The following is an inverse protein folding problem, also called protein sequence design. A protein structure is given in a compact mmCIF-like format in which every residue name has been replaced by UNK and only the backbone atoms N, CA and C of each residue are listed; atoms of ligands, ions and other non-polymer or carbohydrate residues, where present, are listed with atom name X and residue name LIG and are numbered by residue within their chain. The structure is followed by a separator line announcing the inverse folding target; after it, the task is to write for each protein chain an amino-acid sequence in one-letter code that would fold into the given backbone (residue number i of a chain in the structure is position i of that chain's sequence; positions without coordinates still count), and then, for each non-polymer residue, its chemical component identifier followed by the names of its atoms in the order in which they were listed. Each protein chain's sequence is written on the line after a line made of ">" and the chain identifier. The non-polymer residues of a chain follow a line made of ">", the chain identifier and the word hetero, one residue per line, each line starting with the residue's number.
data_IF_793445741696
#
_entry.id   IF_793445741696
#
_cell.length_a   1.000
_cell.length_b   1.000
_cell.length_c   1.000
_cell.angle_alpha   90.00
_cell.angle_beta   90.00
_cell.angle_gamma   90.00
#
_symmetry.space_group_name_H-M   'P 1'
#
loop_
_entity.id
_entity.type
_entity.pdbx_description
1 polymer ?
#
# COMPACT_ATOMS: atom_id res chain seq x y z
N UNK A 1 3.33 9.78 43.66
CA UNK A 1 3.82 8.92 42.48
C UNK A 1 3.37 9.57 41.40
N UNK A 2 3.68 10.45 40.86
CA UNK A 2 3.42 11.13 39.80
C UNK A 2 3.86 10.20 38.33
N UNK A 3 2.93 9.92 37.90
CA UNK A 3 2.95 9.75 36.34
C UNK A 3 2.84 10.63 35.27
N UNK A 4 4.06 11.02 34.84
CA UNK A 4 4.21 11.81 33.70
C UNK A 4 3.69 11.12 32.42
N UNK A 5 2.71 11.60 32.23
CA UNK A 5 1.81 11.26 30.96
C UNK A 5 3.00 11.81 29.82
N UNK A 6 3.87 10.96 29.21
CA UNK A 6 4.89 11.42 27.98
C UNK A 6 4.06 11.70 26.36
N UNK A 7 3.11 13.03 27.35
CA UNK A 7 2.41 13.80 25.62
C UNK A 7 3.60 13.69 24.50
N UNK A 8 3.60 12.39 23.51
CA UNK A 8 4.37 12.19 22.91
C UNK A 8 4.08 13.68 21.77
N UNK A 9 5.27 14.91 21.16
CA UNK A 9 4.92 15.66 20.86
C UNK A 9 4.80 15.15 19.21
N UNK A 10 3.84 15.60 18.58
CA UNK A 10 3.62 15.24 17.48
C UNK A 10 4.64 16.26 16.84
N UNK A 11 5.42 15.65 16.09
CA UNK A 11 6.91 16.20 15.13
C UNK A 11 5.55 16.66 14.13
N UNK A 12 5.88 18.34 13.87
CA UNK A 12 4.27 18.67 13.32
C UNK A 12 5.41 18.88 11.83
N UNK A 13 5.62 17.86 11.15
CA UNK A 13 6.05 17.83 9.75
C UNK A 13 4.86 16.84 8.30
N UNK A 14 4.29 18.00 8.02
CA UNK A 14 3.33 17.57 7.55
C UNK A 14 2.97 16.02 6.57
N UNK A 15 2.54 15.45 6.76
CA UNK A 15 2.18 13.78 5.83
C UNK A 15 2.57 13.80 4.93
N UNK A 16 3.64 13.07 5.21
CA UNK A 16 4.56 12.52 3.64
C UNK A 16 3.64 11.49 2.94
N UNK A 17 3.54 11.56 1.68
CA UNK A 17 2.88 10.86 0.32
C UNK A 17 3.86 9.84 -0.47
N UNK A 18 3.66 8.52 -0.04
CA UNK A 18 4.36 7.42 -0.99
C UNK A 18 3.10 6.94 -2.45
N UNK A 19 3.91 6.98 -3.17
CA UNK A 19 2.83 6.61 -4.30
C UNK A 19 3.60 5.67 -4.89
N UNK A 20 2.51 4.33 -4.88
CA UNK A 20 3.13 2.76 -5.24
C UNK A 20 2.09 2.60 -6.58
N UNK A 21 2.85 2.12 -7.72
CA UNK A 21 2.25 1.49 -9.44
C UNK A 21 2.73 0.63 -9.29
N UNK A 22 1.51 -0.13 -9.12
CA UNK A 22 1.40 -1.40 -9.47
C UNK A 22 1.39 -1.56 -11.27
N UNK A 23 2.22 -2.14 -11.96
CA UNK A 23 2.77 -2.41 -13.28
C UNK A 23 2.53 -3.34 -13.60
N UNK A 24 1.35 -4.12 -14.82
CA UNK A 24 1.06 -5.28 -15.49
C UNK A 24 2.03 -5.45 -16.28
N UNK A 25 2.57 -4.94 -16.79
CA UNK A 25 3.62 -5.20 -18.14
C UNK A 25 3.58 -4.82 -19.57
N UNK A 26 2.42 -3.25 -19.26
CA UNK A 26 2.64 -2.15 -20.53
C UNK A 26 3.88 -1.22 -19.80
N UNK A 27 4.76 -1.41 -20.78
CA UNK A 27 5.57 -0.06 -21.07
C UNK A 27 4.95 0.88 -21.12
N UNK A 28 3.73 1.20 -22.22
CA UNK A 28 3.27 2.04 -22.73
C UNK A 28 2.47 2.87 -21.34
N UNK A 29 1.75 1.71 -20.83
CA UNK A 29 0.83 2.12 -19.95
C UNK A 29 1.32 2.92 -19.21
N UNK A 30 2.47 2.10 -18.29
CA UNK A 30 3.65 2.75 -17.29
C UNK A 30 4.12 3.99 -17.82
N UNK A 31 4.53 3.84 -18.72
CA UNK A 31 5.34 5.74 -19.03
C UNK A 31 4.70 6.29 -18.77
N UNK A 32 3.31 6.49 -19.94
CA UNK A 32 1.83 6.96 -19.55
C UNK A 32 1.81 7.41 -18.18
N UNK A 33 1.28 6.76 -17.45
CA UNK A 33 1.36 6.75 -15.99
C UNK A 33 2.04 7.45 -15.18
N UNK A 34 3.63 7.49 -15.60
CA UNK A 34 4.77 8.05 -14.77
C UNK A 34 5.14 9.78 -15.42
N UNK A 35 4.57 10.01 -16.80
CA UNK A 35 4.54 11.11 -17.49
C UNK A 35 3.25 11.78 -16.98
N UNK A 36 2.47 11.27 -16.25
CA UNK A 36 0.88 12.05 -15.78
C UNK A 36 1.52 12.45 -14.41
N UNK A 37 2.43 11.82 -13.60
CA UNK A 37 2.07 11.73 -11.78
C UNK A 37 3.70 12.49 -11.65
N UNK A 38 5.24 11.98 -12.77
CA UNK A 38 6.25 12.40 -12.00
C UNK A 38 6.32 14.15 -11.66
N UNK A 39 5.50 14.68 -12.19
CA UNK A 39 6.20 16.30 -11.92
C UNK A 39 5.17 16.61 -10.86
N UNK A 40 3.86 16.57 -10.09
CA UNK A 40 3.03 16.54 -9.10
C UNK A 40 3.66 16.48 -8.06
N UNK A 41 4.09 14.63 -8.34
CA UNK A 41 4.82 13.88 -6.96
C UNK A 41 5.76 14.53 -6.82
N UNK A 42 6.75 15.45 -7.48
CA UNK A 42 8.21 16.17 -7.16
C UNK A 42 7.28 16.74 -6.57
N UNK A 43 6.31 18.16 -6.70
CA UNK A 43 5.95 19.50 -6.17
C UNK A 43 5.55 19.17 -5.06
N UNK A 44 4.95 17.90 -4.02
CA UNK A 44 4.14 17.43 -3.43
C UNK A 44 5.48 16.59 -2.24
N UNK A 45 6.72 16.47 -3.04
CA UNK A 45 7.64 16.00 -2.28
C UNK A 45 7.49 14.33 -1.86
N UNK A 46 6.48 13.93 -2.84
CA UNK A 46 6.05 12.43 -3.09
C UNK A 46 6.89 11.59 -3.53
N UNK A 47 7.50 10.44 -2.78
CA UNK A 47 8.23 9.34 -3.68
C UNK A 47 7.50 8.82 -4.75
N UNK A 48 8.05 8.01 -5.36
CA UNK A 48 7.38 7.01 -6.28
C UNK A 48 7.98 6.05 -6.30
N UNK A 49 6.98 4.67 -5.84
CA UNK A 49 7.09 3.27 -6.35
C UNK A 49 7.16 2.48 -7.22
N UNK A 50 7.09 2.04 -8.24
CA UNK A 50 6.94 1.34 -9.15
C UNK A 50 7.11 -0.69 -8.58
N UNK A 51 5.75 -0.92 -8.97
CA UNK A 51 5.99 -2.82 -8.78
C UNK A 51 6.01 -3.21 -10.02
N UNK A 52 6.34 -3.99 -10.60
CA UNK A 52 6.70 -5.16 -11.68
C UNK A 52 6.81 -5.79 -11.70
N UNK A 53 6.38 -6.96 -12.34
CA UNK A 53 6.76 -8.14 -12.84
C UNK A 53 8.56 -8.10 -13.27
N UNK A 54 9.56 -9.43 -12.92
CA UNK A 54 9.84 -9.06 -13.75
C UNK A 54 10.42 -9.41 -15.10
N UNK A 55 10.34 -8.13 -15.96
CA UNK A 55 10.52 -8.01 -17.50
C UNK A 55 12.61 -8.04 -18.16
N UNK A 56 12.60 -9.18 -18.76
CA UNK A 56 14.68 -9.34 -18.88
C UNK A 56 14.93 -7.56 -20.29
N UNK A 57 14.30 -7.26 -20.52
CA UNK A 57 14.57 -5.93 -21.70
C UNK A 57 14.11 -4.66 -21.05
N UNK A 58 13.58 -4.25 -19.89
CA UNK A 58 13.12 -3.13 -20.54
C UNK A 58 13.14 -2.42 -18.80
N UNK A 59 13.91 -2.75 -17.77
CA UNK A 59 14.31 -1.94 -16.73
C UNK A 59 15.67 -0.83 -16.61
N UNK A 60 16.16 -1.21 -17.29
CA UNK A 60 17.51 -0.65 -17.77
C UNK A 60 17.35 1.08 -18.32
N UNK A 61 15.65 0.76 -19.28
CA UNK A 61 15.50 2.22 -20.08
C UNK A 61 14.61 3.60 -19.06
N UNK A 62 13.87 2.66 -18.08
CA UNK A 62 13.27 3.10 -16.93
C UNK A 62 13.93 3.85 -16.20
N UNK A 63 14.82 3.50 -15.27
CA UNK A 63 15.52 4.14 -14.48
C UNK A 63 16.60 5.17 -15.12
N UNK A 64 16.67 5.21 -16.17
CA UNK A 64 17.90 6.45 -17.08
C UNK A 64 16.43 7.68 -17.24
N UNK A 65 15.43 7.24 -17.45
CA UNK A 65 14.34 8.19 -17.88
C UNK A 65 13.54 9.20 -16.40
N UNK A 66 14.04 7.80 -15.60
CA UNK A 66 12.88 8.27 -14.28
C UNK A 66 13.98 8.13 -12.92
N UNK A 67 15.10 9.04 -12.71
CA UNK A 67 16.23 8.47 -11.62
C UNK A 67 15.01 8.77 -10.27
N UNK A 68 14.31 9.71 -10.03
CA UNK A 68 13.45 9.52 -8.79
C UNK A 68 12.70 8.50 -8.07
N UNK A 69 12.25 7.59 -9.15
CA UNK A 69 11.63 6.50 -9.05
C UNK A 69 11.76 5.55 -8.35
N UNK A 70 11.27 5.03 -7.87
CA UNK A 70 12.13 3.31 -7.23
C UNK A 70 11.34 2.12 -7.64
N UNK A 71 11.91 1.52 -8.42
CA UNK A 71 11.67 0.05 -9.47
C UNK A 71 12.18 -0.76 -8.28
N UNK A 72 10.93 -1.93 -8.44
CA UNK A 72 10.84 -2.95 -7.75
C UNK A 72 10.82 -3.97 -8.76
N UNK A 73 11.27 -5.41 -8.57
CA UNK A 73 11.03 -5.94 -9.38
C UNK A 73 10.38 -7.53 -8.11
N UNK A 74 8.82 -7.81 -8.43
CA UNK A 74 8.47 -8.75 -8.32
C UNK A 74 8.47 -10.10 -9.04
N UNK A 75 8.06 -11.43 -8.76
CA UNK A 75 8.18 -12.81 -8.81
C UNK A 75 7.00 -12.49 -10.22
N UNK A 76 7.47 -13.13 -11.60
CA UNK A 76 6.75 -13.05 -12.44
C UNK A 76 5.37 -13.40 -12.23
N UNK A 77 4.90 -14.64 -11.59
CA UNK A 77 3.35 -15.25 -10.99
C UNK A 77 3.00 -14.49 -10.05
N UNK A 78 3.31 -12.79 -9.78
CA UNK A 78 2.73 -12.22 -8.56
C UNK A 78 1.57 -11.83 -8.97
N UNK A 79 0.14 -12.26 -7.88
CA UNK A 79 -0.56 -11.25 -8.21
C UNK A 79 -0.40 -9.74 -7.88
N UNK A 80 -1.69 -9.23 -7.75
CA UNK A 80 -1.98 -7.87 -7.57
C UNK A 80 -1.96 -7.32 -5.93
N UNK A 81 -2.07 -8.27 -5.45
CA UNK A 81 -2.47 -8.15 -4.27
C UNK A 81 -0.47 -8.46 -3.68
N UNK A 82 -0.18 -9.14 -3.85
CA UNK A 82 1.58 -9.57 -3.68
C UNK A 82 2.18 -8.22 -3.93
N UNK A 83 2.24 -7.57 -4.92
CA UNK A 83 2.94 -6.40 -5.69
C UNK A 83 2.63 -5.84 -4.58
N UNK A 84 1.56 -5.48 -4.25
CA UNK A 84 0.73 -4.32 -3.22
C UNK A 84 1.64 -4.64 -1.94
N UNK A 85 1.62 -5.77 -1.70
CA UNK A 85 2.36 -5.77 -0.41
C UNK A 85 3.73 -5.10 -0.19
N UNK A 86 4.50 -5.73 -1.66
CA UNK A 86 5.77 -5.48 -1.97
C UNK A 86 6.02 -3.93 -1.76
N UNK A 87 5.22 -3.22 -2.55
CA UNK A 87 5.27 -1.91 -2.24
C UNK A 87 5.13 -0.85 -1.45
N UNK A 88 4.07 -1.66 -0.46
CA UNK A 88 3.44 -0.84 0.48
C UNK A 88 4.68 -1.17 1.57
N UNK A 89 5.53 -2.46 1.51
CA UNK A 89 6.49 -2.75 2.59
C UNK A 89 7.79 -1.91 2.50
N UNK A 90 8.06 -1.26 1.13
CA UNK A 90 8.83 -0.17 0.92
C UNK A 90 8.67 0.99 1.41
N UNK A 91 7.52 1.39 0.86
CA UNK A 91 6.86 2.45 1.40
C UNK A 91 7.44 3.35 2.77
N UNK A 92 8.00 4.46 2.51
CA UNK A 92 8.73 5.67 3.83
C UNK A 92 7.37 6.41 4.05
N UNK A 93 6.50 6.60 3.51
CA UNK A 93 5.69 7.76 3.53
C UNK A 93 4.70 7.61 4.43
N UNK A 94 4.08 8.72 5.19
CA UNK A 94 3.00 8.54 6.03
C UNK A 94 1.59 7.82 5.84
N UNK A 95 1.18 8.41 4.28
CA UNK A 95 0.18 8.05 3.34
C UNK A 95 0.82 7.60 2.46
N UNK A 96 0.12 6.42 1.90
CA UNK A 96 0.28 5.02 0.98
C UNK A 96 -0.94 5.56 0.08
N UNK A 97 -0.58 5.86 -1.50
CA UNK A 97 -1.52 5.96 -2.28
C UNK A 97 -1.51 4.37 -3.37
N UNK A 98 -2.14 3.67 -3.29
CA UNK A 98 -1.81 2.45 -5.00
C UNK A 98 -2.64 2.89 -5.77
N UNK A 99 -1.68 2.48 -6.92
CA UNK A 99 -2.73 2.46 -8.54
C UNK A 99 -2.46 1.57 -9.44
N UNK A 100 -3.23 1.10 -10.55
CA UNK A 100 -2.44 0.58 -11.19
C UNK A 100 -2.20 1.62 -12.71
N UNK A 101 -1.20 1.24 -13.38
CA UNK A 101 -0.25 1.89 -14.28
C UNK A 101 -1.57 2.28 -15.44
N UNK A 102 -2.54 1.14 -15.69
CA UNK A 102 -3.45 1.72 -16.53
C UNK A 102 -4.84 2.71 -16.34
N UNK A 103 -4.73 2.70 -15.13
CA UNK A 103 -5.69 3.73 -14.14
C UNK A 103 -5.29 5.18 -13.64
N UNK A 104 -3.74 5.52 -14.41
CA UNK A 104 -3.31 6.96 -13.76
C UNK A 104 -3.53 7.61 -15.16
N UNK A 105 -5.15 7.66 -15.05
CA UNK A 105 -5.12 9.32 -16.53
C UNK A 105 -5.37 10.38 -15.94
N UNK A 106 -5.27 10.31 -14.06
CA UNK A 106 -5.82 11.91 -13.77
C UNK A 106 -4.89 12.11 -12.74
N UNK A 107 -4.53 13.67 -11.74
CA UNK A 107 -4.17 13.89 -11.29
C UNK A 107 -4.64 14.55 -9.87
N UNK A 108 -5.98 14.60 -10.17
CA UNK A 108 -7.07 15.54 -9.12
C UNK A 108 -6.96 14.90 -8.18
N UNK A 109 -6.60 13.65 -7.84
CA UNK A 109 -6.15 12.93 -6.46
C UNK A 109 -5.00 13.47 -5.68
N UNK A 110 -4.20 13.57 -6.37
CA UNK A 110 -3.07 14.13 -5.44
C UNK A 110 -3.41 15.66 -5.01
N UNK A 111 -4.21 16.18 -5.90
CA UNK A 111 -4.35 17.95 -5.83
C UNK A 111 -5.29 17.74 -4.26
N UNK A 112 -6.30 16.31 -3.90
CA UNK A 112 -6.84 16.41 -3.03
C UNK A 112 -5.71 16.28 -1.87
N UNK A 113 -5.13 15.51 -1.79
CA UNK A 113 -3.84 15.57 -0.97
C UNK A 113 -3.30 16.92 -0.39
N UNK A 114 -2.77 17.67 -1.13
CA UNK A 114 -2.29 18.72 -1.53
C UNK A 114 -3.41 19.56 -0.37
N UNK A 115 -4.28 19.61 -0.89
CA UNK A 115 -5.44 20.78 -0.14
C UNK A 115 -5.63 20.33 1.78
N UNK A 116 -5.30 18.80 1.97
CA UNK A 116 -5.44 17.97 3.18
C UNK A 116 -4.32 18.61 4.33
N UNK A 117 -2.76 18.14 3.63
CA UNK A 117 -2.03 18.55 4.42
C UNK A 117 -1.58 20.18 4.67
N UNK A 118 -1.22 20.65 3.83
CA UNK A 118 -1.54 22.17 4.36
C UNK A 118 -2.22 22.69 5.01
N UNK A 119 -3.28 21.85 5.39
CA UNK A 119 -4.22 21.98 6.65
C UNK A 119 -3.66 21.90 8.02
N UNK A 120 -2.71 21.94 8.18
CA UNK A 120 -1.86 21.37 9.80
C UNK A 120 -1.63 22.34 9.90
N UNK A 121 -1.49 23.64 9.78
CA UNK A 121 -0.91 24.81 10.63
C UNK A 121 -2.03 24.58 11.70
N UNK A 122 -1.40 25.11 13.02
CA UNK A 122 -1.69 24.60 14.27
C UNK A 122 -2.91 25.49 14.59
N UNK A 123 -4.05 24.66 14.28
CA UNK A 123 -5.50 24.94 14.80
C UNK A 123 -5.23 25.03 16.19
N UNK A 124 -5.07 26.14 17.19
CA UNK A 124 -5.07 26.89 18.45
C UNK A 124 -5.83 25.76 19.43
N UNK A 125 -5.01 24.76 19.65
CA UNK A 125 -5.64 24.11 20.66
C UNK A 125 -6.52 24.55 21.84
N UNK A 126 -7.83 24.93 21.57
CA UNK A 126 -8.80 25.51 22.54
C UNK A 126 -8.90 24.69 23.48
N UNK A 127 -8.41 24.62 24.49
CA UNK A 127 -9.13 23.47 25.56
C UNK A 127 -9.91 23.86 25.80
N UNK A 128 -11.35 23.16 25.61
CA UNK A 128 -13.11 23.52 26.24
C UNK A 128 -12.80 22.39 27.64
N UNK A 129 -12.72 23.25 28.58
CA UNK A 129 -12.88 22.80 29.73
C UNK A 129 -14.69 22.68 29.92
N UNK A 130 -14.92 21.18 29.60
CA UNK A 130 -15.77 20.39 29.81
C UNK A 130 -16.92 20.74 30.97
N UNK A 131 -17.52 21.97 31.49
CA UNK A 131 -17.66 21.82 32.99
C UNK A 131 -19.06 20.65 32.52
N UNK A 132 -18.48 19.32 33.05
CA UNK A 132 -19.91 18.41 33.22
C UNK A 132 -20.87 18.86 34.08
N UNK A 133 -22.11 19.08 33.53
CA UNK A 133 -22.82 19.64 34.22
C UNK A 133 -23.48 17.49 34.93
N UNK A 134 -23.81 17.73 36.12
CA UNK A 134 -24.21 16.72 37.08
C UNK A 134 -25.58 16.06 36.39
N UNK A 135 -25.62 14.80 35.86
CA UNK A 135 -26.50 14.21 35.25
C UNK A 135 -27.14 14.07 36.54
N UNK A 136 -28.48 14.32 36.55
CA UNK A 136 -29.38 14.19 38.02
C UNK A 136 -29.82 13.23 36.89
N UNK A 137 -29.90 12.04 38.13
CA UNK A 137 -30.40 10.67 37.99
C UNK A 137 -32.04 10.71 38.90
N UNK A 138 -32.69 10.76 37.56
CA UNK A 138 -34.38 11.09 37.94
C UNK A 138 -34.75 9.38 36.92
N UNK A 139 -35.07 8.49 38.32
CA UNK A 139 -35.71 7.42 38.57
C UNK A 139 -36.87 7.34 38.00
N UNK A 140 -37.50 6.55 37.14
CA UNK A 140 -38.69 5.94 36.87
C UNK A 140 -38.53 5.50 34.89
N UNK A 141 -39.41 4.48 34.78
CA UNK A 141 -39.65 2.93 35.36
C UNK A 141 -40.45 2.16 34.53
N UNK A 142 -39.98 1.20 34.42
CA UNK A 142 -40.58 -0.56 34.54
C UNK A 142 -41.02 -0.68 32.74
N UNK A 143 -41.13 -1.67 32.20
CA UNK A 143 -41.58 -2.38 31.14
C UNK A 143 -41.29 -2.24 29.59
N UNK A 144 -41.11 -3.34 28.86
CA UNK A 144 -40.95 -3.95 28.04
C UNK A 144 -39.18 -4.08 27.50
N UNK A 145 -38.82 -5.17 27.02
CA UNK A 145 -39.29 -6.59 26.87
C UNK A 145 -38.00 -6.86 26.21
N UNK A 146 -37.94 -8.50 26.91
CA UNK A 146 -36.72 -9.68 26.80
C UNK A 146 -36.67 -9.82 25.02
N UNK A 147 -35.38 -9.02 24.14
CA UNK A 147 -34.81 -9.78 23.49
C UNK A 147 -33.25 -9.95 23.56
N UNK A 148 -33.11 -11.11 23.74
CA UNK A 148 -32.39 -12.19 24.18
C UNK A 148 -31.39 -11.37 23.04
N UNK A 149 -29.76 -11.27 24.04
CA UNK A 149 -28.22 -10.92 23.07
C UNK A 149 -28.04 -12.41 23.14
N UNK A 150 -27.95 -13.12 21.65
CA UNK A 150 -27.01 -14.07 21.64
C UNK A 150 -25.33 -13.46 21.34
N UNK A 151 -24.99 -13.49 22.08
CA UNK A 151 -23.03 -13.26 22.18
C UNK A 151 -22.69 -13.96 21.05
N UNK A 152 -22.58 -13.54 19.66
CA UNK A 152 -21.65 -14.07 18.85
C UNK A 152 -19.91 -13.91 19.45
N UNK A 153 -19.33 -15.02 20.05
CA UNK A 153 -18.39 -14.76 20.71
C UNK A 153 -17.45 -14.54 19.21
N UNK A 154 -16.93 -13.75 18.89
CA UNK A 154 -15.81 -12.54 17.54
C UNK A 154 -14.52 -13.83 18.43
N UNK A 155 -14.08 -14.76 18.17
CA UNK A 155 -12.58 -15.15 18.55
C UNK A 155 -11.85 -14.58 17.43
N UNK A 156 -10.96 -13.59 17.65
CA UNK A 156 -10.22 -12.48 16.98
C UNK A 156 -8.97 -13.64 17.32
N UNK A 157 -8.62 -14.57 16.26
CA UNK A 157 -7.24 -14.94 16.30
C UNK A 157 -6.22 -13.66 16.43
N UNK A 158 -5.48 -13.73 17.31
CA UNK A 158 -4.13 -13.26 17.41
C UNK A 158 -2.99 -12.92 16.11
N UNK A 159 -2.92 -11.92 15.51
CA UNK A 159 -2.16 -12.13 14.54
C UNK A 159 -1.01 -12.62 14.84
N UNK A 160 0.04 -13.31 13.84
CA UNK A 160 1.10 -13.87 14.12
C UNK A 160 2.26 -13.19 14.49
N UNK A 161 2.98 -12.84 15.62
CA UNK A 161 4.39 -12.10 15.65
C UNK A 161 5.26 -12.44 14.75
N UNK A 162 5.81 -11.03 14.65
CA UNK A 162 6.67 -10.47 13.33
C UNK A 162 7.86 -11.89 13.06
N UNK A 163 7.80 -12.77 14.19
CA UNK A 163 8.70 -14.00 14.54
C UNK A 163 8.24 -15.13 13.94
N UNK A 164 7.23 -15.70 13.78
CA UNK A 164 6.53 -16.76 12.91
C UNK A 164 6.65 -16.70 11.71
N UNK A 165 6.92 -15.59 11.03
CA UNK A 165 6.99 -15.73 9.20
C UNK A 165 8.30 -15.91 8.85
N UNK A 166 9.59 -16.39 9.71
CA UNK A 166 10.87 -16.81 9.26
C UNK A 166 11.00 -18.33 9.35
N UNK A 167 9.99 -18.91 10.08
CA UNK A 167 9.85 -20.70 9.97
C UNK A 167 8.92 -21.14 9.10
N UNK A 168 8.00 -20.14 8.50
CA UNK A 168 7.08 -20.95 7.29
C UNK A 168 7.44 -20.93 6.09
N UNK A 169 8.99 -19.77 5.53
CA UNK A 169 9.59 -20.03 4.43
C UNK A 169 10.52 -21.06 4.54
N UNK A 170 11.01 -22.08 5.05
CA UNK A 170 12.09 -22.50 5.05
C UNK A 170 11.44 -24.15 5.00
N UNK A 171 10.18 -24.56 4.65
CA UNK A 171 9.85 -25.82 4.08
C UNK A 171 9.31 -26.50 2.99
N UNK A 172 9.38 -25.73 2.13
CA UNK A 172 8.99 -25.23 0.66
C UNK A 172 9.42 -26.06 -0.31
N UNK A 173 10.15 -26.87 -0.30
CA UNK A 173 11.17 -27.46 -0.93
C UNK A 173 11.29 -29.18 -0.66
N UNK A 174 10.24 -29.64 -1.61
CA UNK A 174 10.58 -31.43 -2.59
C UNK A 174 9.68 -31.47 -3.37
N UNK A 175 10.31 -31.91 -4.14
CA UNK A 175 9.59 -32.90 -5.45
C UNK A 175 8.95 -32.34 -6.45
N UNK A 176 9.14 -32.68 -7.44
CA UNK A 176 9.94 -33.50 -8.61
C UNK A 176 9.24 -33.52 -10.31
N UNK A 177 9.69 -33.76 -10.98
CA UNK A 177 9.97 -34.66 -12.52
C UNK A 177 9.68 -33.05 -13.42
N UNK A 178 11.09 -33.40 -14.41
CA UNK A 178 11.55 -33.72 -14.81
C UNK A 178 10.57 -34.96 -16.15
N UNK A 179 10.70 -34.43 -17.29
CA UNK A 179 10.69 -35.32 -18.32
C UNK A 179 10.52 -34.06 -19.90
N UNK A 180 11.93 -34.87 -20.71
CA UNK A 180 11.71 -35.12 -21.58
C UNK A 180 11.70 -33.77 -22.82
N UNK A 181 12.81 -33.36 -23.39
CA UNK A 181 13.34 -33.54 -24.82
C UNK A 181 12.21 -33.99 -26.06
N UNK A 182 12.56 -33.41 -27.03
CA UNK A 182 11.83 -33.94 -28.17
C UNK A 182 12.10 -32.28 -29.16
N UNK A 183 12.99 -32.45 -29.39
CA UNK A 183 13.34 -31.92 -31.14
C UNK A 183 13.25 -33.42 -31.60
N UNK A 184 13.81 -33.41 -33.14
CA UNK A 184 13.53 -32.47 -34.05
C UNK A 184 12.47 -33.09 -35.71
N UNK A 185 11.95 -31.87 -36.39
CA UNK A 185 11.69 -32.56 -37.63
C UNK A 185 12.36 -31.20 -38.81
N UNK A 186 13.13 -31.48 -39.43
CA UNK A 186 13.42 -31.26 -41.00
C UNK A 186 12.33 -30.80 -41.89
N UNK A 187 12.08 -29.91 -42.24
CA UNK A 187 11.64 -30.06 -43.94
C UNK A 187 12.18 -28.66 -44.27
N UNK A 188 13.44 -29.65 -45.66
CA UNK A 188 13.70 -28.91 -46.66
C UNK A 188 12.44 -28.91 -47.51
N UNK A 189 11.93 -27.88 -48.47
CA UNK A 189 11.51 -27.82 -49.61
C UNK A 189 12.67 -27.03 -50.57
N UNK A 190 12.75 -27.38 -51.73
CA UNK A 190 13.66 -27.12 -52.78
C UNK A 190 12.74 -26.18 -53.94
N UNK A 191 13.13 -25.50 -54.85
CA UNK A 191 12.79 -25.58 -56.28
C UNK A 191 11.31 -24.70 -56.33
N UNK A 192 11.16 -23.65 -57.23
CA UNK A 192 11.73 -23.29 -58.46
C UNK A 192 12.27 -21.64 -58.52
#
# INVERSE_FOLDING_TARGET
>A
MDRAESGARRNTQGASLSVVILSQGDCTDLERALACIASPCRRLDAEIIVVRAKCPDDSVSFDTAYPSVLFLEAPAASSLSERREIGISRAAGDIVAVRIDGDVSDTSWLSAFERVVVTTEELPFVERETTAKPVRDEESSAASERRRQRPVARTYAAAPSRRDWVAQAMHGESAAHLHATGEPAVARAREM
#
